data_IF_497893880248
#
_entry.id   IF_497893880248
#
_cell.length_a   1.000
_cell.length_b   1.000
_cell.length_c   1.000
_cell.angle_alpha   90.00
_cell.angle_beta   90.00
_cell.angle_gamma   90.00
#
_symmetry.space_group_name_H-M   'P 1'
#
loop_
_entity.id
_entity.type
_entity.pdbx_description
1 polymer ?
#
# COMPACT_ATOMS: atom_id res chain seq x y z
N UNK A 1 3.53 -20.53 18.53
CA UNK A 1 4.67 -21.13 18.20
C UNK A 1 4.63 -21.13 16.27
N UNK A 2 3.74 -20.74 15.46
CA UNK A 2 3.69 -20.57 14.28
C UNK A 2 4.47 -19.37 13.72
N UNK A 3 4.84 -18.50 14.42
CA UNK A 3 5.26 -17.09 13.89
C UNK A 3 6.93 -17.65 14.24
N UNK A 4 7.44 -18.61 15.36
CA UNK A 4 8.51 -19.07 15.52
C UNK A 4 9.20 -19.54 14.16
N UNK A 5 10.41 -19.06 13.43
CA UNK A 5 10.84 -19.69 12.23
C UNK A 5 11.89 -20.90 12.71
N UNK A 6 11.91 -21.39 13.83
CA UNK A 6 12.66 -22.24 14.27
C UNK A 6 11.47 -23.45 15.32
N UNK A 7 10.00 -23.12 14.73
CA UNK A 7 9.20 -23.46 15.64
C UNK A 7 8.57 -25.07 14.82
N UNK A 8 7.79 -25.50 14.99
CA UNK A 8 6.86 -27.00 14.25
C UNK A 8 7.09 -26.98 12.92
N UNK A 9 6.88 -25.86 12.02
CA UNK A 9 6.57 -25.39 10.99
C UNK A 9 8.33 -25.87 9.80
N UNK A 10 9.26 -25.39 10.92
CA UNK A 10 10.93 -25.63 10.08
C UNK A 10 11.33 -26.50 10.59
N UNK A 11 10.47 -27.84 11.33
CA UNK A 11 11.03 -28.89 11.39
C UNK A 11 10.60 -30.10 9.40
N UNK A 12 9.78 -29.13 8.85
CA UNK A 12 9.85 -29.62 7.19
C UNK A 12 9.89 -28.94 6.56
N UNK A 13 9.31 -27.43 6.58
CA UNK A 13 10.07 -26.36 5.88
C UNK A 13 10.65 -24.85 6.14
N UNK A 14 12.12 -25.67 6.34
CA UNK A 14 13.33 -24.98 6.73
C UNK A 14 13.54 -23.83 6.05
N UNK A 15 13.61 -23.68 4.63
CA UNK A 15 13.66 -22.97 3.33
C UNK A 15 12.94 -21.88 3.49
N UNK A 16 11.50 -22.26 3.85
CA UNK A 16 10.41 -21.34 3.68
C UNK A 16 10.50 -20.61 4.97
N UNK A 17 10.80 -21.08 6.03
CA UNK A 17 10.82 -20.53 7.32
C UNK A 17 12.01 -19.63 7.47
N UNK A 18 13.04 -19.43 6.76
CA UNK A 18 14.16 -19.03 6.51
C UNK A 18 13.95 -17.57 6.07
N UNK A 19 13.36 -17.90 4.48
CA UNK A 19 13.10 -16.46 3.77
C UNK A 19 11.84 -15.97 4.46
N UNK A 20 10.84 -16.35 5.17
CA UNK A 20 9.69 -15.59 5.20
C UNK A 20 10.06 -15.25 7.09
N UNK A 21 11.22 -15.24 7.88
CA UNK A 21 11.49 -14.47 8.35
C UNK A 21 12.07 -13.31 8.69
N UNK A 22 12.41 -12.86 7.19
CA UNK A 22 13.31 -11.61 6.36
C UNK A 22 11.78 -10.73 5.92
N UNK A 23 10.79 -11.61 5.55
CA UNK A 23 9.83 -11.00 4.67
C UNK A 23 9.00 -9.54 5.53
N UNK A 24 8.26 -8.88 4.61
CA UNK A 24 7.68 -7.86 5.22
C UNK A 24 6.59 -8.14 6.01
N UNK A 25 6.11 -9.60 5.67
CA UNK A 25 4.93 -9.99 6.46
C UNK A 25 5.42 -10.67 7.62
N UNK A 26 6.13 -10.73 7.80
CA UNK A 26 6.81 -11.28 9.01
C UNK A 26 7.19 -9.88 9.87
N UNK A 27 7.80 -9.15 9.44
CA UNK A 27 8.86 -8.13 10.02
C UNK A 27 8.21 -6.87 10.47
N UNK A 28 7.03 -6.77 9.64
CA UNK A 28 6.39 -5.49 8.93
C UNK A 28 7.76 -4.04 9.07
N UNK A 29 8.61 -4.51 8.36
CA UNK A 29 9.76 -3.25 8.67
C UNK A 29 9.48 -2.26 7.98
N UNK A 30 8.33 -1.74 6.43
CA UNK A 30 7.98 -0.95 6.47
C UNK A 30 7.25 0.24 7.05
N UNK A 31 7.07 -0.42 8.51
CA UNK A 31 6.21 0.30 9.43
C UNK A 31 7.32 1.43 10.31
N UNK A 32 8.07 0.11 10.81
CA UNK A 32 9.13 1.08 11.32
C UNK A 32 10.23 1.81 11.17
N UNK A 33 10.47 1.58 9.59
CA UNK A 33 11.25 2.47 8.94
C UNK A 33 10.47 3.76 8.16
N UNK A 34 9.31 3.47 8.22
CA UNK A 34 8.58 4.89 8.27
C UNK A 34 8.50 6.27 9.35
N UNK A 35 8.16 5.03 10.28
CA UNK A 35 8.32 5.85 12.07
C UNK A 35 9.76 6.41 11.84
N UNK A 36 11.10 5.51 12.06
CA UNK A 36 12.28 5.70 12.03
C UNK A 36 12.28 6.94 11.54
N UNK A 37 12.38 7.51 10.12
CA UNK A 37 12.61 8.35 9.18
C UNK A 37 11.72 9.45 9.26
N UNK A 38 10.48 8.87 9.98
CA UNK A 38 9.32 10.61 10.76
C UNK A 38 10.44 11.01 11.46
N UNK A 39 10.73 10.03 12.68
CA UNK A 39 11.14 10.49 13.54
C UNK A 39 12.76 10.94 13.90
N UNK A 40 13.43 11.02 12.72
CA UNK A 40 15.06 11.07 12.43
C UNK A 40 15.79 10.24 13.60
N UNK A 41 14.94 9.45 14.56
CA UNK A 41 16.02 8.98 15.18
C UNK A 41 15.99 6.94 14.99
N UNK A 42 16.95 6.50 14.57
CA UNK A 42 17.40 5.23 14.46
C UNK A 42 16.84 4.24 15.83
N UNK A 43 16.80 4.99 17.03
CA UNK A 43 16.30 4.12 18.12
C UNK A 43 14.97 4.56 18.76
N UNK A 44 14.45 4.77 17.75
CA UNK A 44 12.73 5.95 18.14
C UNK A 44 11.87 4.49 18.76
N UNK A 45 12.25 3.35 18.29
CA UNK A 45 11.40 2.32 18.40
C UNK A 45 11.73 1.02 19.37
N UNK A 46 13.08 1.25 19.94
CA UNK A 46 13.49 0.54 21.05
C UNK A 46 12.62 0.20 22.44
N UNK A 47 12.20 1.21 22.49
CA UNK A 47 11.63 1.27 24.01
C UNK A 47 9.98 1.30 23.71
N UNK A 48 9.60 -0.45 23.41
CA UNK A 48 8.33 -0.77 23.38
C UNK A 48 7.15 -0.03 24.10
N UNK A 49 7.47 0.60 25.46
CA UNK A 49 6.78 0.98 26.41
C UNK A 49 6.24 2.49 26.20
N UNK A 50 6.97 2.89 25.49
CA UNK A 50 6.88 4.72 25.84
C UNK A 50 7.04 5.10 24.02
N UNK A 51 6.59 6.44 23.78
CA UNK A 51 6.68 7.23 22.51
C UNK A 51 6.15 6.32 20.97
N UNK A 52 6.96 6.66 20.08
CA UNK A 52 6.78 5.93 19.42
C UNK A 52 7.20 4.46 19.03
N UNK A 53 7.52 4.13 20.53
CA UNK A 53 7.63 2.51 20.20
C UNK A 53 6.76 1.90 20.70
N UNK A 54 5.48 2.26 21.64
CA UNK A 54 4.43 2.11 22.15
C UNK A 54 3.23 2.08 21.05
N UNK A 55 3.39 3.55 20.51
CA UNK A 55 2.72 3.53 19.20
C UNK A 55 2.86 2.10 18.00
N UNK A 56 4.25 2.01 17.52
CA UNK A 56 4.11 0.86 17.19
C UNK A 56 3.96 -0.47 17.58
N UNK A 57 4.25 -0.82 18.64
CA UNK A 57 3.68 -2.24 19.37
C UNK A 57 2.11 -1.97 19.48
N UNK A 58 1.31 -0.86 19.61
CA UNK A 58 0.02 -0.83 20.01
C UNK A 58 -1.03 -1.02 18.58
N UNK A 59 -0.53 -0.25 17.38
CA UNK A 59 -1.25 0.16 16.40
C UNK A 59 -0.35 -1.14 14.80
N UNK A 60 0.80 -0.81 15.11
CA UNK A 60 1.79 -1.59 13.75
C UNK A 60 1.45 -2.82 13.64
N UNK A 61 2.30 -3.48 14.75
CA UNK A 61 2.53 -4.92 15.40
C UNK A 61 1.71 -5.47 14.95
N UNK A 62 0.06 -5.37 15.08
CA UNK A 62 -0.98 -6.37 15.01
C UNK A 62 -1.19 -6.82 13.50
N UNK A 63 -0.54 -6.08 12.82
CA UNK A 63 -0.39 -6.46 11.28
C UNK A 63 0.55 -7.54 10.98
N UNK A 64 1.66 -8.04 11.53
CA UNK A 64 2.52 -8.87 11.64
C UNK A 64 1.80 -10.34 11.03
N UNK A 65 2.30 -11.01 9.63
CA UNK A 65 1.44 -12.44 9.60
C UNK A 65 2.49 -13.55 10.09
N UNK A 66 1.86 -14.97 10.71
CA UNK A 66 2.39 -16.18 10.97
C UNK A 66 2.10 -17.28 9.84
N UNK A 67 2.74 -18.19 9.61
CA UNK A 67 2.44 -19.19 9.45
C UNK A 67 0.95 -19.82 9.35
N UNK A 68 0.77 -19.88 10.77
CA UNK A 68 -0.90 -20.08 11.09
C UNK A 68 -2.01 -19.33 10.95
N UNK A 69 -1.51 -18.43 10.80
CA UNK A 69 -2.49 -16.95 10.68
C UNK A 69 -3.00 -17.06 8.82
N UNK A 70 -1.93 -17.57 7.85
CA UNK A 70 -2.21 -17.48 6.43
C UNK A 70 -3.08 -18.98 6.35
N UNK A 71 -2.29 -20.22 6.69
CA UNK A 71 -2.43 -21.38 6.57
C UNK A 71 -3.83 -22.27 7.11
N UNK A 72 -3.67 -22.25 8.66
CA UNK A 72 -4.61 -22.86 9.47
C UNK A 72 -5.38 -21.99 10.17
N UNK A 73 -5.58 -20.91 10.60
CA UNK A 73 -5.89 -20.07 11.14
C UNK A 73 -6.67 -17.99 10.32
N UNK A 74 -7.29 -17.83 11.12
CA UNK A 74 -7.64 -16.46 10.52
C UNK A 74 -6.88 -15.41 11.49
N UNK A 75 -5.90 -14.39 11.31
CA UNK A 75 -5.90 -13.69 11.79
C UNK A 75 -6.58 -13.21 12.92
N UNK A 76 -6.38 -12.44 13.83
CA UNK A 76 -7.15 -12.19 15.37
C UNK A 76 -8.01 -10.59 14.85
N UNK A 77 -7.31 -9.93 13.77
CA UNK A 77 -7.92 -8.96 13.11
C UNK A 77 -9.06 -9.12 12.51
N UNK A 78 -9.47 -10.20 11.93
CA UNK A 78 -10.63 -10.72 11.57
C UNK A 78 -11.08 -11.98 12.52
N UNK A 79 -11.73 -11.63 13.51
CA UNK A 79 -12.14 -12.93 14.23
C UNK A 79 -11.03 -13.78 14.73
N UNK A 80 -10.57 -13.95 14.65
CA UNK A 80 -9.27 -15.34 15.07
C UNK A 80 -9.78 -16.54 14.61
N UNK A 81 -9.00 -17.63 15.35
CA UNK A 81 -9.83 -18.84 14.95
C UNK A 81 -9.45 -19.88 13.65
N UNK A 82 -9.94 -21.07 13.66
CA UNK A 82 -9.43 -21.80 12.36
C UNK A 82 -10.31 -21.74 11.22
N UNK A 83 -9.96 -21.55 10.19
CA UNK A 83 -10.47 -21.23 9.00
C UNK A 83 -11.18 -22.94 8.39
N UNK A 84 -10.98 -23.85 8.69
CA UNK A 84 -11.59 -24.91 8.41
C UNK A 84 -11.02 -25.94 9.56
N UNK A 85 -11.39 -26.08 10.60
CA UNK A 85 -11.10 -27.19 11.37
C UNK A 85 -9.65 -27.43 11.59
N UNK A 86 -8.92 -28.51 11.69
CA UNK A 86 -7.32 -28.29 11.65
C UNK A 86 -7.09 -28.58 9.66
N UNK A 87 -7.82 -28.21 9.14
CA UNK A 87 -7.28 -28.62 8.02
C UNK A 87 -5.83 -27.22 7.66
N UNK A 88 -5.37 -27.54 6.76
CA UNK A 88 -3.67 -27.01 6.34
C UNK A 88 -4.09 -26.57 4.87
N UNK A 89 -4.33 -25.71 4.18
CA UNK A 89 -4.28 -24.61 3.10
C UNK A 89 -3.29 -24.51 2.70
N UNK A 90 -2.73 -25.24 1.57
CA UNK A 90 -1.43 -24.87 0.49
C UNK A 90 -1.61 -23.78 0.27
N UNK A 91 -2.57 -22.78 -0.53
CA UNK A 91 -2.97 -21.41 -0.89
C UNK A 91 -4.17 -21.11 0.05
N UNK A 92 -3.60 -19.94 1.03
CA UNK A 92 -4.89 -19.40 1.65
C UNK A 92 -5.92 -18.55 1.59
N UNK A 93 -7.19 -18.94 1.42
CA UNK A 93 -8.78 -18.83 1.63
C UNK A 93 -7.83 -16.92 1.45
N UNK A 94 -8.24 -16.20 0.82
CA UNK A 94 -8.24 -15.00 0.45
C UNK A 94 -9.00 -13.74 1.09
N UNK A 95 -10.44 -14.13 1.03
CA UNK A 95 -11.54 -13.60 2.23
C UNK A 95 -11.54 -13.78 3.71
N UNK A 96 -10.59 -14.73 4.06
CA UNK A 96 -10.55 -14.97 5.27
C UNK A 96 -8.65 -14.62 6.09
N UNK A 97 -7.58 -14.93 4.99
CA UNK A 97 -6.78 -14.64 5.62
C UNK A 97 -5.77 -13.24 4.89
N UNK A 98 -5.62 -12.64 3.57
CA UNK A 98 -5.30 -11.84 3.08
C UNK A 98 -6.46 -10.48 3.58
N UNK A 99 -7.89 -10.44 3.58
CA UNK A 99 -8.71 -9.28 3.62
C UNK A 99 -8.43 -9.14 5.61
N UNK A 100 -8.26 -10.01 6.19
CA UNK A 100 -8.16 -9.67 7.55
C UNK A 100 -7.06 -8.33 8.11
N UNK A 101 -5.91 -7.97 6.86
CA UNK A 101 -5.31 -6.67 6.92
C UNK A 101 -5.63 -5.91 6.18
N UNK A 102 -5.77 -6.38 5.13
CA UNK A 102 -6.00 -5.74 3.42
C UNK A 102 -7.06 -5.02 2.93
N UNK A 103 -8.17 -5.76 4.47
CA UNK A 103 -9.82 -5.32 3.14
C UNK A 103 -9.86 -3.90 3.51
N UNK A 104 -9.52 -2.84 4.67
CA UNK A 104 -9.71 -1.99 4.51
C UNK A 104 -9.11 -1.05 3.00
N UNK A 105 -8.38 -1.56 2.52
CA UNK A 105 -7.58 -0.90 1.51
C UNK A 105 -7.19 -1.48 -0.03
N UNK A 106 -6.28 -2.33 -0.21
CA UNK A 106 -6.60 -3.13 -2.06
C UNK A 106 -7.57 -4.68 -1.69
N UNK A 107 -8.05 -4.56 -1.04
CA UNK A 107 -8.56 -6.15 -0.89
C UNK A 107 -10.42 -5.08 -1.40
N UNK A 108 -10.50 -4.32 -0.59
CA UNK A 108 -11.89 -3.31 -0.94
C UNK A 108 -11.90 -2.39 -2.44
N UNK A 109 -11.11 -2.12 -2.57
CA UNK A 109 -10.63 -1.31 -4.59
C UNK A 109 -11.16 -2.70 -4.76
N UNK A 110 -10.20 -3.54 -4.93
CA UNK A 110 -10.69 -4.94 -5.45
C UNK A 110 -11.32 -5.90 -6.02
N UNK A 111 -12.30 -5.77 -4.78
CA UNK A 111 -13.86 -6.46 -4.74
C UNK A 111 -14.54 -4.99 -4.61
N UNK A 112 -14.24 -4.21 -5.02
CA UNK A 112 -15.34 -3.25 -4.96
C UNK A 112 -16.62 -2.73 -4.33
N UNK A 113 -15.89 -3.03 -2.82
CA UNK A 113 -16.49 -2.87 -1.91
C UNK A 113 -17.15 -1.26 -1.05
N UNK A 114 -16.25 0.29 -1.82
CA UNK A 114 -16.50 1.19 -1.15
C UNK A 114 -17.22 2.25 -2.10
N UNK A 115 -18.03 1.75 -3.06
CA UNK A 115 -18.59 2.25 -4.61
C UNK A 115 -18.01 3.12 -5.25
N UNK A 116 -16.54 2.05 -5.52
CA UNK A 116 -15.98 1.61 -7.29
C UNK A 116 -16.45 0.46 -7.86
N UNK A 117 -16.34 0.17 -8.73
CA UNK A 117 -16.78 -0.90 -9.33
C UNK A 117 -15.47 -1.77 -9.22
N UNK A 118 -15.78 -2.90 -9.62
CA UNK A 118 -14.98 -4.28 -9.08
C UNK A 118 -13.57 -4.62 -10.65
N UNK A 119 -12.62 -4.61 -9.34
CA UNK A 119 -11.61 -4.95 -10.90
C UNK A 119 -11.88 -6.12 -11.30
N UNK A 120 -10.95 -5.69 -12.61
CA UNK A 120 -11.94 -6.39 -13.98
C UNK A 120 -10.99 -7.88 -13.89
N UNK A 121 -9.81 -8.19 -13.31
CA UNK A 121 -9.26 -9.33 -12.73
C UNK A 121 -10.34 -10.08 -11.64
N UNK A 122 -10.36 -9.21 -11.30
CA UNK A 122 -11.67 -9.76 -9.99
C UNK A 122 -12.78 -10.84 -10.31
N UNK A 123 -13.18 -9.29 -11.43
CA UNK A 123 -14.83 -10.01 -12.20
C UNK A 123 -14.15 -11.85 -12.89
N UNK A 124 -12.91 -11.73 -13.61
CA UNK A 124 -12.16 -12.76 -13.89
C UNK A 124 -12.32 -14.38 -13.10
N UNK A 125 -12.22 -13.71 -11.93
CA UNK A 125 -12.09 -14.71 -11.09
C UNK A 125 -10.65 -15.19 -10.37
N UNK A 126 -9.91 -13.72 -10.72
CA UNK A 126 -8.67 -14.09 -10.36
C UNK A 126 -8.22 -13.21 -8.98
N UNK A 127 -7.38 -14.06 -7.64
CA UNK A 127 -6.93 -13.42 -6.63
C UNK A 127 -5.78 -13.05 -6.62
N UNK A 128 -5.33 -12.72 -4.84
CA UNK A 128 -4.38 -12.00 -4.77
C UNK A 128 -3.25 -12.39 -5.41
N UNK A 129 -2.73 -13.62 -5.57
CA UNK A 129 -2.02 -15.38 -5.22
C UNK A 129 -1.62 -15.01 -6.65
N UNK A 130 -2.99 -14.71 -7.77
CA UNK A 130 -2.54 -14.87 -9.40
C UNK A 130 -1.44 -13.66 -9.65
N UNK A 131 -1.19 -12.75 -9.04
CA UNK A 131 -0.44 -11.68 -9.21
C UNK A 131 0.79 -11.67 -8.55
N UNK A 132 0.46 -11.97 -7.00
CA UNK A 132 1.53 -11.61 -6.45
C UNK A 132 2.19 -13.22 -6.55
N UNK A 133 3.56 -13.28 -6.24
CA UNK A 133 4.39 -14.21 -6.56
C UNK A 133 4.28 -14.92 -5.07
N UNK A 134 5.18 -16.17 -4.96
CA UNK A 134 5.12 -16.76 -3.05
C UNK A 134 6.48 -15.78 -2.97
N UNK A 135 7.13 -15.69 -3.44
CA UNK A 135 7.92 -15.01 -2.92
C UNK A 135 7.62 -13.16 -2.57
N UNK A 136 6.55 -12.70 -2.63
CA UNK A 136 5.86 -11.80 -1.70
C UNK A 136 5.62 -11.87 -0.49
N UNK A 137 5.35 -12.72 -0.38
CA UNK A 137 4.56 -13.36 0.66
C UNK A 137 5.43 -14.51 2.33
N UNK A 138 6.68 -15.23 1.27
CA UNK A 138 7.25 -15.98 1.78
C UNK A 138 9.14 -15.36 2.12
N UNK A 139 8.88 -13.91 1.94
CA UNK A 139 9.99 -13.41 1.45
C UNK A 139 11.26 -14.12 0.73
N UNK A 140 12.36 -13.44 0.79
CA UNK A 140 13.19 -13.91 -0.38
C UNK A 140 14.59 -14.21 0.47
N UNK A 141 14.36 -14.16 1.63
CA UNK A 141 15.88 -14.19 2.83
C UNK A 141 16.80 -13.02 2.78
N UNK A 142 16.36 -12.03 1.71
CA UNK A 142 16.81 -10.54 2.19
C UNK A 142 15.77 -9.71 2.60
N UNK A 143 16.30 -8.91 3.71
CA UNK A 143 15.52 -8.01 4.54
C UNK A 143 15.09 -6.68 4.07
N UNK A 144 14.19 -6.16 3.11
CA UNK A 144 13.47 -5.28 2.95
C UNK A 144 13.14 -4.07 3.72
N UNK A 145 13.91 -2.42 3.66
CA UNK A 145 13.20 -1.37 4.10
C UNK A 145 11.97 -1.26 3.83
N UNK A 146 11.11 -1.25 2.70
CA UNK A 146 9.78 -0.88 2.43
C UNK A 146 9.50 -2.08 0.99
N UNK A 147 8.26 -1.97 0.44
CA UNK A 147 7.83 -2.83 -0.03
C UNK A 147 8.64 -2.34 -1.71
N UNK A 148 8.51 -1.07 -1.99
CA UNK A 148 9.65 -0.28 -3.15
C UNK A 148 11.08 -0.56 -3.05
N UNK A 149 11.74 -1.48 -2.29
CA UNK A 149 12.87 -1.81 -2.22
C UNK A 149 12.98 -3.33 -2.85
N UNK A 150 11.85 -3.88 -2.69
CA UNK A 150 11.56 -5.60 -3.77
C UNK A 150 11.35 -5.56 -5.20
N UNK A 151 12.62 -6.10 -5.77
CA UNK A 151 12.31 -6.36 -7.38
C UNK A 151 11.16 -7.28 -7.91
N UNK A 152 10.93 -7.92 -7.06
CA UNK A 152 9.56 -9.12 -7.15
C UNK A 152 8.00 -8.51 -7.41
N UNK A 153 7.83 -7.54 -6.69
CA UNK A 153 6.54 -6.37 -6.66
C UNK A 153 5.66 -7.26 -8.07
N UNK A 154 4.54 -7.71 -8.34
CA UNK A 154 4.24 -7.85 -9.41
C UNK A 154 3.64 -6.48 -10.25
N UNK A 155 4.31 -6.28 -11.57
CA UNK A 155 4.17 -5.49 -13.08
C UNK A 155 2.42 -5.98 -13.69
N UNK A 156 1.80 -4.80 -14.02
CA UNK A 156 0.99 -4.99 -15.29
C UNK A 156 1.85 -5.75 -16.11
N UNK A 157 2.67 -5.62 -16.60
CA UNK A 157 3.64 -5.85 -18.03
C UNK A 157 4.09 -7.15 -17.88
N UNK A 158 3.99 -8.26 -16.52
CA UNK A 158 4.05 -9.60 -16.75
C UNK A 158 3.05 -10.26 -17.50
N UNK A 159 1.92 -9.56 -17.01
CA UNK A 159 0.96 -10.22 -18.56
C UNK A 159 0.61 -9.43 -19.75
N UNK A 160 0.52 -8.21 -19.60
CA UNK A 160 0.40 -7.11 -20.38
C UNK A 160 1.83 -6.97 -21.03
N UNK A 161 2.64 -7.37 -21.71
CA UNK A 161 4.34 -7.10 -21.76
C UNK A 161 4.46 -6.61 -23.28
N UNK A 162 3.26 -6.99 -24.22
CA UNK A 162 3.23 -6.47 -25.38
C UNK A 162 1.91 -5.41 -25.44
N UNK A 163 1.68 -4.43 -24.44
CA UNK A 163 1.21 -3.18 -24.54
C UNK A 163 2.20 -1.97 -24.57
N UNK A 164 2.89 -2.04 -23.96
CA UNK A 164 4.25 -1.59 -23.77
C UNK A 164 5.07 -1.72 -24.68
N UNK A 165 5.22 -2.53 -25.52
CA UNK A 165 6.32 -2.83 -26.88
C UNK A 165 6.13 -1.86 -27.56
N UNK A 166 6.16 -0.50 -27.81
CA UNK A 166 5.93 0.38 -29.11
C UNK A 166 5.16 0.61 -29.87
N UNK A 167 4.23 -0.88 -29.93
CA UNK A 167 3.79 -1.42 -31.23
C UNK A 167 2.47 -1.63 -30.79
N UNK A 168 1.77 -1.27 -29.88
CA UNK A 168 0.68 -1.64 -29.41
C UNK A 168 -0.50 -1.12 -30.27
N UNK A 169 -1.76 -1.93 -30.68
CA UNK A 169 -3.03 -1.54 -31.51
C UNK A 169 -3.68 0.03 -31.18
N UNK A 170 -3.45 -0.30 -30.07
CA UNK A 170 -3.71 0.95 -29.37
C UNK A 170 -2.88 2.34 -28.55
N UNK A 171 -3.04 3.33 -29.65
CA UNK A 171 -2.16 4.59 -29.67
C UNK A 171 -2.17 5.28 -28.78
N UNK A 172 -2.56 5.46 -27.84
CA UNK A 172 -2.66 5.78 -26.40
C UNK A 172 -1.38 5.27 -25.42
N UNK A 173 -1.13 4.24 -25.49
CA UNK A 173 0.18 2.63 -25.26
C UNK A 173 1.25 3.66 -25.82
N UNK A 174 1.18 3.74 -26.73
CA UNK A 174 2.68 4.00 -27.59
C UNK A 174 2.85 5.35 -27.61
N UNK A 175 2.02 6.56 -27.23
CA UNK A 175 2.77 7.89 -27.00
C UNK A 175 2.56 8.19 -25.67
N UNK A 176 2.45 7.40 -24.96
CA UNK A 176 3.06 7.90 -22.81
C UNK A 176 3.50 6.87 -22.80
N UNK A 177 3.73 5.79 -23.20
CA UNK A 177 5.10 4.95 -22.78
C UNK A 177 4.94 4.64 -21.68
N UNK A 178 6.17 4.50 -20.70
CA UNK A 178 6.74 4.43 -19.71
C UNK A 178 6.45 5.98 -18.48
N UNK A 179 6.52 6.55 -18.91
CA UNK A 179 6.00 8.26 -18.71
C UNK A 179 4.64 7.60 -17.53
N UNK A 180 4.05 6.85 -17.56
CA UNK A 180 2.76 7.07 -17.14
C UNK A 180 2.65 5.45 -16.14
N UNK A 181 2.51 5.14 -15.13
CA UNK A 181 2.24 4.07 -14.35
C UNK A 181 0.59 3.80 -14.53
N UNK A 182 0.45 2.19 -14.65
CA UNK A 182 -0.85 1.98 -15.86
C UNK A 182 -1.99 2.43 -15.13
N UNK A 183 -2.07 2.69 -14.08
CA UNK A 183 -3.25 2.77 -13.00
C UNK A 183 -3.61 4.45 -12.87
N UNK A 184 -2.75 5.37 -13.61
CA UNK A 184 -2.93 7.00 -14.31
C UNK A 184 -3.88 6.73 -15.72
N UNK A 185 -4.29 5.86 -16.10
CA UNK A 185 -5.30 5.61 -17.09
C UNK A 185 -6.45 4.37 -16.50
N UNK A 186 -6.17 3.71 -15.73
CA UNK A 186 -7.04 2.44 -15.28
C UNK A 186 -7.43 1.92 -14.06
N UNK A 187 -6.74 3.33 -13.55
CA UNK A 187 -7.16 2.86 -11.93
C UNK A 187 -8.01 3.93 -11.83
N UNK A 188 -9.15 3.76 -10.65
CA UNK A 188 -9.93 4.35 -9.60
C UNK A 188 -9.29 4.89 -8.74
N UNK A 189 -10.02 5.88 -8.07
CA UNK A 189 -9.88 6.17 -6.73
C UNK A 189 -9.04 5.14 -5.59
N UNK A 190 -7.79 5.77 -4.79
CA UNK A 190 -7.29 4.81 -3.79
C UNK A 190 -8.79 4.52 -3.29
N UNK A 191 -8.76 3.59 -2.22
CA UNK A 191 -9.70 3.52 -0.78
C UNK A 191 -8.40 3.94 0.44
N UNK A 192 -8.67 5.15 1.12
CA UNK A 192 -8.20 4.88 2.28
C UNK A 192 -8.76 4.45 3.20
N UNK A 193 -7.62 4.07 3.93
CA UNK A 193 -8.28 3.50 5.85
C UNK A 193 -9.03 4.32 6.55
N UNK A 194 -9.87 3.58 6.73
CA UNK A 194 -10.98 4.53 7.30
C UNK A 194 -10.71 4.18 9.19
N UNK A 195 -10.24 5.31 9.67
CA UNK A 195 -9.99 5.73 11.35
C UNK A 195 -9.92 4.72 11.87
N UNK A 196 -9.71 3.34 11.63
CA UNK A 196 -9.17 2.07 12.51
C UNK A 196 -8.23 2.24 13.79
N UNK A 197 -7.46 3.21 13.41
CA UNK A 197 -6.52 3.84 14.47
C UNK A 197 -6.28 4.68 14.92
N UNK A 198 -7.92 5.40 15.13
CA UNK A 198 -7.95 6.84 15.47
C UNK A 198 -8.70 7.05 16.59
N UNK A 199 -8.68 6.92 17.29
CA UNK A 199 -9.55 7.32 18.54
C UNK A 199 -9.12 6.71 19.77
N UNK A 200 -8.53 7.08 20.53
CA UNK A 200 -7.98 6.94 21.96
C UNK A 200 -9.65 6.70 22.47
N UNK A 201 -10.07 5.79 22.17
CA UNK A 201 -11.74 5.21 23.27
C UNK A 201 -11.00 5.77 24.67
N UNK A 202 -11.61 5.88 25.49
CA UNK A 202 -11.47 6.39 27.18
C UNK A 202 -10.38 5.47 27.87
N UNK A 203 -10.55 4.18 27.40
CA UNK A 203 -9.51 2.98 27.68
C UNK A 203 -8.41 3.01 26.85
N UNK A 204 -7.59 4.19 26.00
CA UNK A 204 -6.38 3.96 25.73
C UNK A 204 -5.80 3.57 24.99
N UNK A 205 -6.78 2.73 24.28
CA UNK A 205 -5.87 1.63 23.35
C UNK A 205 -5.47 1.71 21.82
N UNK A 206 -5.63 3.09 21.72
CA UNK A 206 -4.73 3.37 20.60
C UNK A 206 -4.13 5.02 20.88
N UNK A 207 -3.14 5.40 20.63
CA UNK A 207 -2.33 6.20 20.63
C UNK A 207 -2.09 6.78 19.83
N UNK A 208 -2.80 7.19 18.66
CA UNK A 208 -2.32 7.73 16.87
C UNK A 208 -3.81 8.45 16.70
N UNK A 209 -3.99 9.61 16.38
CA UNK A 209 -4.62 10.66 15.69
C UNK A 209 -4.15 10.71 14.55
N UNK A 210 -5.14 11.35 13.71
CA UNK A 210 -5.04 11.22 11.66
C UNK A 210 -6.21 12.82 11.50
N UNK A 211 -5.85 12.58 10.22
CA UNK A 211 -6.45 13.63 10.00
C UNK A 211 -7.50 12.96 8.76
N UNK A 212 -8.88 14.01 8.37
CA UNK A 212 -9.68 13.45 8.08
C UNK A 212 -9.43 12.55 6.53
N UNK A 213 -9.53 11.94 6.15
CA UNK A 213 -9.02 10.72 4.80
C UNK A 213 -9.82 11.55 4.03
N UNK A 214 -9.00 11.36 2.53
CA UNK A 214 -9.39 11.58 1.36
C UNK A 214 -9.82 10.63 0.62
N UNK A 215 -10.35 10.22 0.03
CA UNK A 215 -11.29 9.52 -1.29
C UNK A 215 -11.00 10.03 -2.83
N UNK A 216 -9.78 10.17 -2.83
CA UNK A 216 -9.84 11.16 -4.63
C UNK A 216 -8.49 10.27 -5.52
N UNK A 217 -9.45 10.43 -6.72
CA UNK A 217 -8.03 10.01 -7.62
C UNK A 217 -7.20 11.46 -7.86
N UNK A 218 -5.84 10.90 -7.62
CA UNK A 218 -4.92 11.80 -7.89
C UNK A 218 -3.98 11.84 -8.71
N UNK A 219 -3.13 12.72 -9.68
CA UNK A 219 -2.30 12.20 -10.41
C UNK A 219 -1.03 13.02 -9.73
N UNK A 220 -0.20 12.34 -9.44
CA UNK A 220 1.03 13.17 -8.97
C UNK A 220 2.49 13.35 -9.65
N UNK A 221 3.39 13.74 -9.37
CA UNK A 221 5.30 13.30 -9.60
C UNK A 221 5.51 12.09 -9.13
N UNK A 222 6.50 11.26 -9.13
CA UNK A 222 7.04 10.38 -8.19
C UNK A 222 8.56 10.59 -8.26
N UNK A 223 8.62 10.91 -6.94
CA UNK A 223 9.99 11.49 -6.81
C UNK A 223 11.22 10.41 -6.03
N UNK A 224 10.03 9.22 -6.21
CA UNK A 224 11.56 8.17 -6.11
C UNK A 224 11.06 6.87 -7.27
N UNK A 225 11.37 7.74 -8.28
CA UNK A 225 11.59 6.05 -9.67
C UNK A 225 12.43 4.73 -9.51
N UNK A 226 12.42 3.62 -9.25
CA UNK A 226 13.23 2.87 -9.05
C UNK A 226 13.27 1.99 -10.98
N UNK A 227 14.09 1.04 -11.22
CA UNK A 227 14.44 0.70 -12.43
C UNK A 227 12.57 -0.14 -12.88
N UNK A 228 12.28 -0.92 -11.65
CA UNK A 228 10.86 -1.69 -11.98
C UNK A 228 9.67 -0.79 -12.09
N UNK A 229 9.69 0.92 -11.78
CA UNK A 229 8.87 1.26 -11.32
C UNK A 229 9.38 3.15 -12.06
N UNK A 230 9.93 3.09 -13.32
CA UNK A 230 10.60 4.52 -13.73
C UNK A 230 9.24 5.34 -13.91
N UNK A 231 8.32 4.97 -13.75
CA UNK A 231 7.43 6.03 -14.05
C UNK A 231 7.55 7.76 -13.39
N UNK A 232 7.50 8.66 -14.74
CA UNK A 232 7.04 9.52 -14.00
C UNK A 232 6.13 10.75 -13.18
N UNK A 233 4.74 9.80 -13.61
CA UNK A 233 3.58 10.30 -13.12
C UNK A 233 2.80 9.10 -12.69
N UNK A 234 2.22 8.91 -11.60
CA UNK A 234 1.68 7.99 -10.87
C UNK A 234 0.32 8.09 -10.01
N UNK A 235 -0.48 7.23 -9.74
CA UNK A 235 -1.49 7.82 -8.75
C UNK A 235 -1.21 7.78 -7.31
N UNK A 236 -2.17 8.87 -6.79
CA UNK A 236 -1.43 9.08 -5.52
C UNK A 236 -2.24 8.72 -4.69
N UNK A 237 -2.12 8.36 -3.60
CA UNK A 237 -3.38 8.02 -2.40
C UNK A 237 -2.98 9.37 -0.90
N UNK A 238 -3.49 9.82 -0.27
CA UNK A 238 -3.44 10.70 0.68
C UNK A 238 -3.34 9.78 1.88
N UNK A 239 -1.99 9.78 2.72
CA UNK A 239 -1.91 9.05 4.13
C UNK A 239 -2.40 10.01 5.01
N UNK A 240 -3.30 9.92 5.86
CA UNK A 240 -3.95 11.19 7.03
C UNK A 240 -3.35 11.12 8.07
N UNK A 241 -1.79 11.08 7.89
CA UNK A 241 -0.87 11.42 9.52
C UNK A 241 -0.56 12.52 9.13
N UNK A 242 -0.32 13.35 10.44
CA UNK A 242 -0.03 14.84 10.70
C UNK A 242 1.11 15.08 11.56
N UNK A 243 1.67 15.63 11.35
CA UNK A 243 3.09 15.75 12.73
C UNK A 243 2.89 15.26 14.00
N UNK A 244 1.70 16.17 14.27
CA UNK A 244 1.22 15.98 15.63
C UNK A 244 0.29 14.20 16.01
N UNK A 245 0.18 13.32 14.81
CA UNK A 245 -0.56 11.71 14.97
C UNK A 245 -0.48 11.30 16.18
N UNK A 246 0.55 11.38 17.06
CA UNK A 246 1.26 10.53 17.61
C UNK A 246 1.09 11.42 19.16
N UNK A 247 0.53 12.66 19.19
CA UNK A 247 0.78 13.85 20.40
C UNK A 247 0.21 13.20 21.58
N UNK A 248 -0.46 11.89 21.59
CA UNK A 248 -0.71 11.09 23.43
C UNK A 248 0.25 10.66 23.63
N UNK A 249 1.53 10.01 23.05
CA UNK A 249 2.25 9.00 22.84
C UNK A 249 3.98 10.04 23.61
N UNK A 250 3.14 11.24 23.12
CA UNK A 250 4.35 12.13 23.40
C UNK A 250 4.77 13.18 22.34
N UNK A 251 5.36 14.20 23.18
CA UNK A 251 5.46 15.95 22.21
C UNK A 251 6.26 15.57 21.01
N UNK A 252 6.34 15.89 19.59
CA UNK A 252 7.24 16.15 18.46
C UNK A 252 7.46 15.08 18.17
N UNK A 253 7.04 13.72 18.10
CA UNK A 253 7.92 12.58 17.95
C UNK A 253 7.75 12.05 16.72
N UNK A 254 7.16 13.32 15.54
CA UNK A 254 8.06 13.15 14.06
C UNK A 254 8.26 14.39 13.28
N UNK A 255 9.58 14.60 14.14
CA UNK A 255 10.18 16.13 13.51
C UNK A 255 10.52 16.63 12.12
N UNK A 256 10.54 15.02 11.47
CA UNK A 256 11.00 15.16 9.96
C UNK A 256 10.17 15.02 9.30
N UNK A 257 8.28 15.08 9.85
CA UNK A 257 7.74 14.76 9.05
C UNK A 257 7.11 15.64 7.99
N UNK A 258 7.35 17.09 7.74
CA UNK A 258 7.96 18.03 6.64
C UNK A 258 8.56 17.11 5.49
N UNK A 259 9.61 16.15 5.53
CA UNK A 259 10.51 16.01 4.88
C UNK A 259 10.11 14.89 3.64
N UNK A 260 8.98 14.40 4.11
CA UNK A 260 8.43 13.32 3.50
C UNK A 260 7.14 13.65 3.06
N UNK A 261 6.53 13.06 1.53
CA UNK A 261 5.42 13.65 1.56
C UNK A 261 4.27 12.77 1.84
N UNK A 262 3.22 12.94 2.38
CA UNK A 262 2.33 12.32 2.92
C UNK A 262 1.14 11.86 1.44
N UNK A 263 0.92 12.25 0.52
CA UNK A 263 0.47 11.80 -0.78
C UNK A 263 2.08 11.17 -1.34
N UNK A 264 1.04 9.93 -1.21
CA UNK A 264 1.93 9.01 -1.80
C UNK A 264 1.59 8.25 -3.10
N UNK A 265 2.80 7.76 -3.77
CA UNK A 265 2.35 6.63 -4.96
C UNK A 265 1.91 5.35 -4.42
N UNK A 266 0.68 4.75 -5.09
CA UNK A 266 -0.06 3.81 -4.30
C UNK A 266 -0.50 3.27 -5.34
N UNK A 267 -0.33 1.92 -6.03
CA UNK A 267 -1.16 1.36 -7.23
C UNK A 267 -2.39 0.93 -6.65
N UNK A 268 -3.61 1.49 -7.07
CA UNK A 268 -4.91 1.10 -7.06
C UNK A 268 -4.95 -0.02 -7.54
N UNK A 269 -6.14 -0.75 -6.81
CA UNK A 269 -6.17 -2.53 -7.05
C UNK A 269 -7.23 -2.62 -7.76
N UNK A 270 -8.26 -1.27 -8.06
CA UNK A 270 -9.38 -1.54 -8.92
C UNK A 270 -9.49 -0.81 -10.17
N UNK A 271 -8.75 -1.89 -11.23
CA UNK A 271 -8.52 -1.55 -12.50
C UNK A 271 -9.66 -1.88 -13.25
N UNK A 272 -9.84 -1.03 -14.15
CA UNK A 272 -10.76 -0.81 -15.31
C UNK A 272 -10.34 -0.88 -16.78
N UNK A 273 -10.63 -1.57 -17.67
CA UNK A 273 -10.59 -1.29 -18.95
C UNK A 273 -11.02 0.10 -19.31
N UNK A 274 -11.81 0.86 -18.97
CA UNK A 274 -12.86 2.17 -19.12
C UNK A 274 -12.47 2.78 -18.15
N UNK A 275 -12.42 3.74 -18.07
CA UNK A 275 -12.13 5.22 -16.82
C UNK A 275 -12.18 6.46 -17.38
N UNK A 276 -12.75 7.37 -16.90
CA UNK A 276 -12.87 8.88 -17.37
C UNK A 276 -11.37 9.14 -17.40
N UNK A 277 -10.31 9.26 -17.28
CA UNK A 277 -8.75 9.09 -17.67
C UNK A 277 -8.48 8.80 -18.92
N UNK A 278 -9.24 7.69 -19.69
CA UNK A 278 -8.83 7.35 -20.69
C UNK A 278 -10.06 7.43 -21.72
N UNK A 279 -11.03 7.69 -21.64
CA UNK A 279 -12.03 8.43 -22.67
C UNK A 279 -11.66 9.13 -23.78
N UNK A 280 -10.58 10.38 -23.21
CA UNK A 280 -10.24 11.19 -24.56
C UNK A 280 -9.16 11.86 -23.93
N UNK A 281 -8.07 12.28 -24.77
CA UNK A 281 -6.66 12.87 -24.81
C UNK A 281 -6.86 14.09 -23.63
N UNK A 282 -8.20 14.87 -23.39
CA UNK A 282 -8.81 16.01 -23.04
C UNK A 282 -9.05 15.69 -21.80
N UNK A 283 -9.19 13.68 -20.76
CA UNK A 283 -9.57 13.84 -19.63
C UNK A 283 -8.23 14.22 -18.42
N UNK A 284 -7.25 13.92 -19.60
CA UNK A 284 -6.04 14.71 -18.59
C UNK A 284 -5.18 16.30 -19.38
N UNK A 285 -5.07 16.21 -20.61
CA UNK A 285 -4.75 17.64 -21.44
C UNK A 285 -5.64 18.95 -20.80
N UNK A 286 -5.10 19.75 -20.26
CA UNK A 286 -6.07 21.05 -20.11
C UNK A 286 -7.09 20.70 -19.09
N UNK A 287 -6.97 19.51 -18.12
CA UNK A 287 -7.77 19.12 -16.98
C UNK A 287 -7.20 19.14 -15.86
N UNK A 288 -7.32 20.25 -14.96
CA UNK A 288 -6.54 19.88 -13.63
C UNK A 288 -7.07 19.33 -12.39
N UNK A 289 -8.38 18.90 -12.76
CA UNK A 289 -8.78 18.31 -11.72
C UNK A 289 -8.91 17.23 -11.55
N UNK A 290 -7.77 16.57 -12.50
CA UNK A 290 -7.41 14.78 -11.94
C UNK A 290 -5.89 15.11 -11.28
N UNK A 291 -5.23 15.86 -11.07
CA UNK A 291 -4.00 16.39 -10.70
C UNK A 291 -3.93 16.58 -9.58
N UNK A 292 -2.95 15.82 -8.70
CA UNK A 292 -2.96 17.02 -7.35
C UNK A 292 -2.20 18.35 -7.35
N UNK A 293 -2.73 19.33 -6.94
CA UNK A 293 -2.74 20.91 -6.99
C UNK A 293 -2.53 21.33 -5.37
N UNK A 294 -2.19 22.30 -5.69
CA UNK A 294 -2.12 23.34 -4.17
C UNK A 294 -3.68 23.04 -3.14
N UNK A 295 -4.65 23.29 -4.03
CA UNK A 295 -5.83 23.61 -3.32
C UNK A 295 -6.08 22.03 -2.64
N UNK A 296 -5.96 20.78 -2.93
CA UNK A 296 -5.67 19.51 -2.40
C UNK A 296 -5.05 19.76 -1.32
N UNK A 297 -3.95 20.09 -1.28
CA UNK A 297 -2.78 20.49 0.41
C UNK A 297 -3.41 20.76 1.76
N UNK A 298 -3.90 20.19 2.17
CA UNK A 298 -3.56 20.80 3.75
C UNK A 298 -2.43 21.88 4.73
N UNK A 299 -2.81 22.51 5.32
CA UNK A 299 -2.33 23.26 6.44
C UNK A 299 -1.15 21.93 7.28
N UNK A 300 -2.22 20.81 7.89
CA UNK A 300 -1.55 19.86 8.30
C UNK A 300 -0.47 18.56 7.38
N UNK A 301 -1.34 19.05 6.34
CA UNK A 301 -0.22 17.63 5.22
C UNK A 301 1.20 18.38 5.06
N UNK A 302 2.12 17.47 4.87
CA UNK A 302 3.62 17.69 5.11
C UNK A 302 3.96 18.31 3.60
N UNK A 303 5.06 19.46 3.89
CA UNK A 303 5.53 20.60 2.87
C UNK A 303 6.08 19.80 1.92
N UNK A 304 6.54 18.62 2.08
CA UNK A 304 7.55 17.60 0.80
C UNK A 304 6.03 17.05 -0.26
N UNK A 305 5.16 17.53 0.02
CA UNK A 305 4.03 17.74 -0.92
C UNK A 305 3.83 17.98 -2.04
N UNK A 306 4.28 19.33 -2.04
CA UNK A 306 4.64 20.49 -2.94
C UNK A 306 5.93 19.94 -4.03
N UNK A 307 6.23 18.99 -3.70
CA UNK A 307 7.20 18.05 -4.68
C UNK A 307 6.75 17.30 -6.14
N UNK A 308 5.79 16.98 -5.40
CA UNK A 308 4.72 15.80 -5.97
C UNK A 308 3.74 16.50 -6.91
N UNK A 309 3.28 17.90 -6.44
CA UNK A 309 2.53 18.32 -7.61
C UNK A 309 3.25 18.61 -8.91
N UNK A 310 2.02 17.73 -9.77
CA UNK A 310 2.64 18.00 -11.46
C UNK A 310 1.84 18.87 -12.20
N UNK A 311 2.91 19.81 -13.29
CA UNK A 311 2.32 20.58 -14.32
C UNK A 311 1.11 19.74 -15.00
N UNK A 312 -0.07 20.90 -14.89
CA UNK A 312 -1.08 20.55 -16.04
C UNK A 312 -0.92 20.13 -17.56
N UNK A 313 -0.92 19.24 -18.10
CA UNK A 313 -0.32 19.19 -19.20
C UNK A 313 -1.16 19.81 -20.07
N UNK A 314 -0.63 20.76 -21.55
CA UNK A 314 -1.55 21.57 -22.33
C UNK A 314 -2.82 21.00 -23.06
N UNK A 315 -4.25 21.46 -22.70
CA UNK A 315 -4.83 21.72 -23.74
C UNK A 315 -4.25 21.00 -25.29
N UNK A 316 -4.71 19.99 -25.55
CA UNK A 316 -4.92 19.40 -27.06
C UNK A 316 -5.37 20.03 -27.97
N UNK A 317 -4.92 20.90 -28.89
CA UNK A 317 -5.74 21.48 -29.79
C UNK A 317 -6.65 20.62 -31.02
N UNK A 318 -7.81 21.23 -31.44
CA UNK A 318 -8.57 20.38 -32.44
C UNK A 318 -8.23 20.47 -33.49
#
# INVERSE_FOLDING_TARGET
PSADVNGICAQCHQGVTDTFATSLHATVRGFSNSLIEFSGDPNALDDLHKGLGEVYKLNCMNCHASCGECHVSRPDSYAGGLIDQHKFFSTPPMDQTCFACHGMRNAGEFMGTVGFARDVHYEMGMTCVDCHAVSNFHGTGTAYDSMWDKPTLPSCSDCHGDVLSGNSEIKMHNVHGDALACQVCHGQANQNCFECHVTIADDRQSLASHSETRILFRIGLNTDPTPERPYKYVALRHMPTTADSFIEAGDNLLPNFDEKANWKYSPTHNIQRSTFQNESCNACHGNPRIFLSEKDLRETDSKANWEIVPPVPAALRR
#
